data_IF_474764638995
#
_entry.id   IF_474764638995
#
_cell.length_a   1.000
_cell.length_b   1.000
_cell.length_c   1.000
_cell.angle_alpha   90.00
_cell.angle_beta   90.00
_cell.angle_gamma   90.00
#
_symmetry.space_group_name_H-M   'P 1'
#
loop_
_entity.id
_entity.type
_entity.pdbx_description
1 polymer ?
#
# COMPACT_ATOMS: atom_id res chain seq x y z
N UNK A 1 -14.40 4.74 21.37
CA UNK A 1 -13.61 3.31 21.09
C UNK A 1 -12.95 2.92 22.50
N UNK A 2 -13.01 1.77 22.62
CA UNK A 2 -12.92 1.02 23.75
C UNK A 2 -11.60 0.90 24.13
N UNK A 3 -10.98 0.53 25.20
CA UNK A 3 -9.22 0.99 25.52
C UNK A 3 -9.05 -0.66 24.61
N UNK A 4 -9.67 -1.89 24.25
CA UNK A 4 -9.49 -2.73 23.98
C UNK A 4 -9.10 -2.23 22.56
N UNK A 5 -10.18 -1.40 22.07
CA UNK A 5 -9.77 -1.37 20.33
C UNK A 5 -8.87 -1.05 19.71
N UNK A 6 -8.13 0.10 20.97
CA UNK A 6 -6.58 0.92 20.99
C UNK A 6 -5.91 0.35 21.37
N UNK A 7 -5.52 -0.70 22.01
CA UNK A 7 -4.62 -1.77 21.88
C UNK A 7 -4.66 -2.49 20.67
N UNK A 8 -5.61 -2.84 20.23
CA UNK A 8 -5.85 -3.96 18.87
C UNK A 8 -5.26 -3.05 17.86
N UNK A 9 -5.38 -1.69 17.97
CA UNK A 9 -5.10 -0.99 16.95
C UNK A 9 -3.66 -0.63 16.86
N UNK A 10 -2.96 -0.80 18.26
CA UNK A 10 -1.32 -0.49 17.67
C UNK A 10 -0.72 -1.62 17.73
N UNK A 11 -1.46 -3.02 18.25
CA UNK A 11 -0.61 -4.59 17.83
C UNK A 11 -0.99 -4.61 16.43
N UNK A 12 -2.23 -3.80 15.68
CA UNK A 12 -1.90 -4.36 14.31
C UNK A 12 -0.74 -3.30 13.83
N UNK A 13 -0.94 -2.14 14.03
CA UNK A 13 0.00 -1.21 13.35
C UNK A 13 1.64 -2.17 13.72
N UNK A 14 2.04 -1.73 15.03
CA UNK A 14 3.41 -2.67 15.53
C UNK A 14 3.47 -3.63 14.26
N UNK A 15 2.57 -4.80 14.12
CA UNK A 15 2.79 -6.19 13.11
C UNK A 15 2.88 -5.75 11.94
N UNK A 16 2.29 -4.58 11.26
CA UNK A 16 2.69 -4.34 9.43
C UNK A 16 3.90 -3.74 9.76
N UNK A 17 4.57 -2.86 10.65
CA UNK A 17 5.72 -2.10 10.40
C UNK A 17 6.55 -2.73 10.58
N UNK A 18 6.23 -4.04 11.54
CA UNK A 18 7.33 -4.90 11.62
C UNK A 18 7.94 -6.10 10.16
N UNK A 19 6.32 -6.72 9.95
CA UNK A 19 6.54 -7.00 8.63
C UNK A 19 7.30 -6.30 7.38
N UNK A 20 6.89 -5.20 7.53
CA UNK A 20 7.90 -4.47 6.69
C UNK A 20 9.08 -4.13 6.40
N UNK A 21 9.45 -3.62 7.96
CA UNK A 21 10.79 -3.81 8.58
C UNK A 21 11.81 -5.16 8.24
N UNK A 22 10.83 -6.36 8.66
CA UNK A 22 11.72 -7.70 7.79
C UNK A 22 11.66 -8.15 6.73
N UNK A 23 10.78 -7.43 6.16
CA UNK A 23 10.62 -7.64 4.58
C UNK A 23 9.96 -8.85 4.04
N UNK A 24 9.30 -8.52 3.02
CA UNK A 24 8.63 -9.85 2.55
C UNK A 24 9.04 -10.37 1.02
N UNK A 25 8.67 -11.21 0.61
CA UNK A 25 8.51 -11.85 -0.49
C UNK A 25 7.92 -10.86 -1.92
N UNK A 26 7.92 -10.65 -2.80
CA UNK A 26 7.15 -9.61 -3.62
C UNK A 26 6.18 -10.61 -4.79
N UNK A 27 4.61 -10.52 -4.74
CA UNK A 27 4.06 -11.44 -5.19
C UNK A 27 3.06 -10.17 -5.85
N UNK A 28 2.81 -10.69 -7.09
CA UNK A 28 2.75 -9.54 -7.96
C UNK A 28 1.19 -9.09 -7.83
N UNK A 29 0.70 -10.36 -8.17
CA UNK A 29 -1.16 -10.09 -7.72
C UNK A 29 -1.56 -9.37 -6.34
N UNK A 30 -0.87 -9.55 -4.80
CA UNK A 30 -1.32 -9.38 -4.06
C UNK A 30 -0.80 -7.89 -4.06
N UNK A 31 0.56 -7.91 -4.54
CA UNK A 31 0.85 -6.12 -4.27
C UNK A 31 0.09 -5.09 -5.09
N UNK A 32 -0.69 -5.39 -5.60
CA UNK A 32 -2.17 -4.48 -7.06
C UNK A 32 -3.20 -4.82 -5.99
N UNK A 33 -3.71 -5.84 -6.26
CA UNK A 33 -5.40 -6.44 -6.00
C UNK A 33 -5.51 -6.30 -4.39
N UNK A 34 -4.81 -6.24 -2.75
CA UNK A 34 -5.25 -5.95 -2.35
C UNK A 34 -5.25 -4.58 -1.79
N UNK A 35 -4.36 -3.14 -2.20
CA UNK A 35 -4.74 -1.94 -2.16
C UNK A 35 -5.54 -1.46 -2.79
N UNK A 36 -6.14 -2.22 -4.04
CA UNK A 36 -6.83 -1.95 -4.89
C UNK A 36 -8.37 -2.23 -4.38
N UNK A 37 -8.48 -3.35 -3.89
CA UNK A 37 -9.72 -3.73 -2.86
C UNK A 37 -9.75 -2.71 -1.73
N UNK A 38 -9.13 -2.50 -1.36
CA UNK A 38 -8.94 -1.23 0.29
C UNK A 38 -9.37 0.30 -0.46
N UNK A 39 -8.95 0.48 -1.66
CA UNK A 39 -9.26 1.92 -1.48
C UNK A 39 -10.97 1.59 -2.13
N UNK A 40 -10.84 0.36 -2.91
CA UNK A 40 -12.85 0.36 -3.52
C UNK A 40 -13.26 0.64 -2.50
N UNK A 41 -13.36 -0.44 -1.23
CA UNK A 41 -13.90 -0.83 0.08
C UNK A 41 -14.10 0.87 0.80
N UNK A 42 -13.08 1.63 0.90
CA UNK A 42 -13.12 2.69 1.43
C UNK A 42 -13.53 3.91 0.99
N UNK A 43 -13.45 3.88 -0.21
CA UNK A 43 -13.95 4.49 -1.32
C UNK A 43 -15.92 4.21 -0.98
N UNK A 44 -16.49 2.81 -1.20
CA UNK A 44 -17.66 2.61 -0.90
C UNK A 44 -18.32 3.41 0.75
N UNK A 45 -17.59 3.16 1.55
CA UNK A 45 -17.86 3.64 2.79
C UNK A 45 -17.85 5.02 2.44
N UNK A 46 -16.84 5.48 2.22
CA UNK A 46 -17.01 7.24 2.32
C UNK A 46 -18.03 7.85 1.14
N UNK A 47 -18.67 6.85 0.44
CA UNK A 47 -19.83 7.34 -0.90
C UNK A 47 -21.14 7.00 0.15
N UNK A 48 -21.00 6.68 0.66
CA UNK A 48 -22.16 5.92 1.67
C UNK A 48 -22.41 7.02 3.00
N UNK A 49 -21.48 7.97 3.41
CA UNK A 49 -21.65 8.88 4.44
C UNK A 49 -23.02 9.89 3.59
N UNK A 50 -23.43 9.92 4.98
CA UNK A 50 -24.13 10.93 4.88
C UNK A 50 -23.96 12.42 4.90
N UNK A 51 -24.19 13.01 4.00
CA UNK A 51 -23.85 14.72 3.88
C UNK A 51 -22.69 14.62 3.53
N UNK A 52 -22.17 14.91 2.86
CA UNK A 52 -20.85 15.16 2.35
C UNK A 52 -20.73 16.58 2.04
N UNK A 53 -20.56 17.59 3.03
CA UNK A 53 -20.17 19.01 2.53
C UNK A 53 -19.11 19.42 1.23
N UNK A 54 -19.01 20.36 0.71
CA UNK A 54 -18.03 21.40 -0.11
C UNK A 54 -16.66 21.59 0.59
N UNK A 55 -16.47 21.57 2.13
CA UNK A 55 -15.50 21.37 3.20
C UNK A 55 -15.04 20.14 2.62
N UNK A 56 -15.88 19.15 3.21
CA UNK A 56 -15.52 17.79 3.49
C UNK A 56 -14.63 17.25 2.33
N UNK A 57 -15.27 17.44 0.90
CA UNK A 57 -14.62 17.46 -0.69
C UNK A 57 -13.43 17.81 -0.57
N UNK A 58 -13.09 19.38 -0.34
CA UNK A 58 -11.59 20.14 -0.32
C UNK A 58 -10.54 19.01 1.04
N UNK A 59 -11.08 18.65 2.08
CA UNK A 59 -10.38 18.13 3.08
C UNK A 59 -9.74 16.37 2.41
N UNK A 60 -11.25 15.68 1.81
CA UNK A 60 -10.87 14.37 1.23
C UNK A 60 -10.21 14.33 0.36
N UNK A 61 -9.85 15.48 -0.43
CA UNK A 61 -9.14 15.48 -1.97
C UNK A 61 -7.53 15.77 -1.21
N UNK A 62 -7.62 16.58 -0.20
CA UNK A 62 -5.61 17.29 0.05
C UNK A 62 -5.58 15.78 0.97
N UNK A 63 -6.22 15.15 2.18
CA UNK A 63 -5.78 14.07 2.88
C UNK A 63 -5.67 12.79 1.47
N UNK A 64 -5.94 12.95 0.96
CA UNK A 64 -6.12 11.87 -0.44
C UNK A 64 -4.59 11.86 -1.38
N UNK A 65 -4.53 12.94 -1.84
CA UNK A 65 -3.03 13.27 -2.36
C UNK A 65 -2.05 13.41 -1.56
N UNK A 66 -2.06 13.85 -0.66
CA UNK A 66 -0.99 13.91 0.55
C UNK A 66 -0.50 12.42 1.35
N UNK A 67 -1.61 11.86 1.38
CA UNK A 67 -1.74 9.81 1.26
C UNK A 67 -1.08 9.29 0.00
N UNK A 68 -1.18 9.86 -0.85
CA UNK A 68 -0.43 8.80 -2.01
C UNK A 68 0.65 9.20 -2.38
N UNK A 69 1.04 10.84 -2.05
CA UNK A 69 2.29 10.82 -1.94
C UNK A 69 3.07 10.29 -1.22
N UNK A 70 2.85 10.19 -0.19
CA UNK A 70 3.64 9.23 1.17
C UNK A 70 3.88 7.91 0.68
N UNK A 71 3.00 7.45 0.14
CA UNK A 71 2.52 6.14 -0.32
C UNK A 71 4.02 6.02 -1.52
N UNK A 72 3.99 6.85 -2.57
CA UNK A 72 5.14 6.97 -3.42
C UNK A 72 6.06 7.04 -2.70
N UNK A 73 6.55 8.10 -1.35
CA UNK A 73 7.80 7.46 -1.07
C UNK A 73 7.86 6.70 -0.05
N UNK A 74 7.32 6.32 0.36
CA UNK A 74 7.26 4.79 0.68
C UNK A 74 7.60 3.74 -0.40
N UNK A 75 7.32 3.84 -1.57
CA UNK A 75 7.81 3.45 -2.43
C UNK A 75 9.11 3.00 -3.31
N UNK A 76 9.52 4.54 -3.04
CA UNK A 76 11.15 4.70 -3.42
C UNK A 76 12.02 4.58 -2.33
N UNK A 77 11.81 4.92 -1.38
CA UNK A 77 12.94 4.36 -0.01
C UNK A 77 13.18 2.62 -0.02
N UNK A 78 11.82 1.99 -0.23
CA UNK A 78 11.27 0.25 -0.26
C UNK A 78 12.96 -0.22 -0.96
N UNK A 79 13.94 -0.81 -0.68
CA UNK A 79 14.73 -1.62 -1.04
C UNK A 79 14.12 -2.91 -1.47
N UNK A 80 14.59 -3.06 -3.07
CA UNK A 80 14.41 -4.35 -3.79
C UNK A 80 15.64 -4.77 -3.92
N UNK A 81 15.78 -6.63 -3.20
CA UNK A 81 16.57 -7.25 -3.63
C UNK A 81 16.15 -8.78 -3.92
N UNK A 82 17.13 -9.02 -4.75
CA UNK A 82 17.07 -10.21 -5.25
C UNK A 82 17.12 -11.56 -4.10
N UNK A 83 16.26 -12.23 -3.48
CA UNK A 83 16.59 -13.09 -2.86
C UNK A 83 16.33 -14.49 -3.15
N UNK A 84 17.15 -15.48 -2.85
CA UNK A 84 16.55 -17.07 -3.13
C UNK A 84 15.69 -16.78 -4.95
N UNK A 85 16.09 -16.04 -5.77
CA UNK A 85 15.98 -16.27 -7.27
C UNK A 85 14.50 -14.90 -7.37
N UNK A 86 13.91 -14.42 -6.09
CA UNK A 86 12.99 -13.75 -6.00
C UNK A 86 13.09 -12.72 -5.73
N UNK A 87 11.95 -11.48 -6.11
CA UNK A 87 12.14 -10.00 -5.76
C UNK A 87 11.78 -10.04 -3.99
N UNK A 88 12.31 -9.65 -3.49
CA UNK A 88 12.15 -9.32 -1.95
C UNK A 88 12.42 -7.81 -1.83
N UNK A 89 11.39 -7.48 -1.14
CA UNK A 89 11.38 -5.99 -0.84
C UNK A 89 11.13 -5.75 0.70
N UNK A 90 12.07 -4.86 1.45
CA UNK A 90 12.39 -4.55 2.85
C UNK A 90 12.22 -3.09 2.65
N UNK A 91 11.48 -2.24 3.88
CA UNK A 91 11.57 -1.07 4.17
C UNK A 91 12.84 -1.11 5.08
N UNK A 92 13.98 0.31 4.79
CA UNK A 92 15.23 0.49 5.89
C UNK A 92 14.32 1.33 7.26
N UNK A 93 15.29 1.10 8.14
CA UNK A 93 14.69 1.49 9.32
C UNK A 93 14.65 3.40 9.63
N UNK A 94 15.19 3.68 8.16
CA UNK A 94 15.08 5.21 8.07
C UNK A 94 13.36 5.75 7.51
N UNK A 95 12.60 4.46 6.89
CA UNK A 95 11.43 4.55 6.19
C UNK A 95 10.80 4.74 7.76
N UNK A 96 10.73 4.15 9.05
CA UNK A 96 9.69 4.72 10.20
C UNK A 96 9.55 6.11 10.33
N UNK A 97 10.29 6.91 9.90
CA UNK A 97 9.72 8.14 9.78
C UNK A 97 9.01 8.52 8.66
N UNK A 98 8.59 7.76 7.74
CA UNK A 98 7.30 8.13 6.93
C UNK A 98 6.11 7.42 7.79
N UNK A 99 6.63 6.47 8.67
CA UNK A 99 5.08 6.11 9.38
C UNK A 99 4.61 7.02 10.10
N UNK A 100 5.70 7.86 11.06
CA UNK A 100 5.53 9.23 12.10
C UNK A 100 4.81 10.36 10.84
N UNK A 101 5.32 10.51 9.76
CA UNK A 101 4.83 11.03 8.78
C UNK A 101 3.10 11.06 8.53
N UNK A 102 2.63 10.16 7.66
CA UNK A 102 1.33 9.70 7.92
C UNK A 102 0.96 9.95 8.53
N UNK A 103 1.26 9.65 9.77
CA UNK A 103 0.17 9.55 11.20
C UNK A 103 0.15 11.01 11.44
N UNK A 104 1.35 12.02 11.39
CA UNK A 104 0.85 13.10 11.85
C UNK A 104 0.48 14.10 10.97
N UNK A 105 0.28 13.37 9.24
CA UNK A 105 -0.42 13.69 8.00
C UNK A 105 -1.96 13.64 7.94
N UNK A 106 -2.45 12.37 8.63
CA UNK A 106 -3.64 12.19 9.10
C UNK A 106 -3.98 12.90 10.28
N UNK A 107 -3.73 13.50 11.47
CA UNK A 107 -3.84 14.00 12.89
C UNK A 107 -3.78 15.17 11.99
N UNK A 108 -2.90 16.17 11.19
CA UNK A 108 -3.21 17.25 10.76
C UNK A 108 -4.42 17.43 9.93
N UNK A 109 -4.82 16.85 8.96
CA UNK A 109 -5.87 16.94 8.42
C UNK A 109 -7.07 17.03 9.28
N UNK A 110 -7.36 15.86 10.29
CA UNK A 110 -8.26 15.62 11.24
C UNK A 110 -8.56 16.77 11.80
N UNK A 111 -7.60 17.58 12.21
CA UNK A 111 -7.38 18.94 13.13
C UNK A 111 -8.10 19.62 12.43
N UNK A 112 -7.95 20.12 11.06
CA UNK A 112 -7.65 21.28 10.33
C UNK A 112 -9.36 20.81 9.40
N UNK A 113 -9.29 19.91 9.31
CA UNK A 113 -10.84 19.43 8.63
C UNK A 113 -12.11 19.70 9.69
N UNK A 114 -11.84 19.26 10.84
CA UNK A 114 -12.73 19.63 12.22
C UNK A 114 -12.93 21.36 12.48
N UNK A 115 -11.87 22.04 12.46
CA UNK A 115 -12.29 23.56 12.65
C UNK A 115 -12.94 24.03 11.20
N UNK A 116 -13.23 23.44 9.94
CA UNK A 116 -13.07 24.06 9.50
C UNK A 116 -14.88 23.39 8.57
N UNK A 117 -15.66 22.91 10.03
CA UNK A 117 -16.88 21.87 9.68
C UNK A 117 -17.33 21.21 9.04
N UNK A 118 -16.02 20.39 8.41
CA UNK A 118 -15.60 18.92 7.57
C UNK A 118 -15.83 18.14 8.44
N UNK A 119 -17.05 17.48 8.61
CA UNK A 119 -17.18 16.47 9.90
C UNK A 119 -16.88 15.11 9.34
N UNK A 120 -17.24 14.65 7.95
CA UNK A 120 -16.74 13.35 7.57
C UNK A 120 -15.69 13.44 7.04
N UNK A 121 -14.57 14.04 6.66
CA UNK A 121 -13.02 14.83 6.58
C UNK A 121 -12.46 14.12 7.93
N UNK A 122 -13.24 14.65 9.15
CA UNK A 122 -12.64 14.88 10.63
C UNK A 122 -12.76 13.13 11.23
N UNK A 123 -13.89 12.86 10.56
CA UNK A 123 -14.06 11.50 11.25
C UNK A 123 -12.93 10.26 10.51
N UNK A 124 -13.61 8.91 10.85
CA UNK A 124 -12.91 7.41 10.84
C UNK A 124 -12.79 7.31 9.55
N UNK A 125 -14.04 7.31 9.06
CA UNK A 125 -14.57 7.23 7.63
C UNK A 125 -13.44 7.14 6.35
N UNK A 126 -12.61 8.04 6.12
CA UNK A 126 -12.05 8.77 5.24
C UNK A 126 -10.59 7.49 5.83
N UNK A 127 -10.25 6.63 6.80
CA UNK A 127 -9.28 6.36 6.95
C UNK A 127 -8.86 4.67 6.01
N UNK A 128 -9.96 4.10 5.36
CA UNK A 128 -9.40 2.79 4.46
C UNK A 128 -9.11 3.65 3.36
N UNK A 129 -9.76 4.37 2.64
CA UNK A 129 -9.59 5.28 1.34
C UNK A 129 -8.47 6.00 1.34
N UNK A 130 -7.98 6.11 2.32
CA UNK A 130 -6.75 6.86 2.17
C UNK A 130 -5.36 6.11 2.51
N UNK A 131 -5.91 5.05 3.72
CA UNK A 131 -4.39 3.99 3.45
C UNK A 131 -4.47 3.06 2.17
N UNK A 132 -5.60 2.68 1.43
CA UNK A 132 -5.56 2.02 0.04
C UNK A 132 -5.27 3.08 -0.52
N UNK A 133 -5.11 4.11 -0.87
CA UNK A 133 -4.42 5.22 -1.50
C UNK A 133 -2.73 5.25 -1.09
N UNK A 134 -2.96 5.12 -0.11
CA UNK A 134 -1.01 5.31 0.58
C UNK A 134 -0.58 3.81 -0.14
N UNK A 135 -1.34 2.81 0.35
CA UNK A 135 -0.90 1.36 -0.76
C UNK A 135 -0.99 1.38 -1.67
N UNK A 136 -1.75 2.08 -2.76
CA UNK A 136 -1.80 1.89 -4.18
C UNK A 136 -0.77 2.84 -4.43
N UNK A 137 0.14 3.87 -4.60
CA UNK A 137 1.01 5.01 -4.59
C UNK A 137 2.42 3.61 -4.57
N UNK A 138 2.67 3.04 -2.78
CA UNK A 138 4.39 2.44 -2.93
C UNK A 138 3.64 1.54 -3.63
N UNK A 139 2.84 0.66 -4.28
CA UNK A 139 2.73 -0.84 -5.14
C UNK A 139 3.36 0.04 -6.50
N UNK A 140 2.51 0.95 -6.82
CA UNK A 140 3.15 1.59 -8.14
C UNK A 140 4.66 1.58 -8.42
N UNK A 141 5.05 2.16 -7.26
CA UNK A 141 6.59 2.48 -7.68
C UNK A 141 7.81 1.20 -7.37
N UNK A 142 6.60 0.72 -6.44
CA UNK A 142 7.66 -1.18 -6.22
C UNK A 142 7.50 -1.68 -8.08
N UNK A 143 6.13 -1.85 -7.94
CA UNK A 143 5.81 -2.55 -9.45
C UNK A 143 6.63 -2.14 -10.77
N UNK A 144 6.78 -0.88 -10.37
CA UNK A 144 7.67 0.08 -11.82
C UNK A 144 9.20 -0.13 -11.75
N UNK A 145 9.44 -0.05 -10.66
CA UNK A 145 11.12 -0.40 -10.18
C UNK A 145 11.37 -1.99 -10.22
N UNK A 146 10.45 -2.83 -10.12
CA UNK A 146 10.49 -4.12 -10.14
C UNK A 146 10.84 -4.37 -11.84
N UNK A 147 9.83 -3.81 -12.16
CA UNK A 147 10.11 -4.07 -13.72
C UNK A 147 10.78 -4.07 -14.35
N UNK A 148 11.69 -2.65 -13.99
CA UNK A 148 12.81 -1.91 -14.53
C UNK A 148 14.06 -2.66 -14.32
N UNK A 149 14.04 -3.78 -12.59
CA UNK A 149 15.18 -4.18 -12.41
C UNK A 149 15.24 -6.24 -13.16
N UNK A 150 14.34 -6.10 -13.54
CA UNK A 150 14.43 -7.48 -14.80
C UNK A 150 14.41 -8.85 -13.21
N UNK A 151 14.25 -8.46 -12.08
CA UNK A 151 14.26 -9.54 -11.23
C UNK A 151 12.93 -10.01 -11.02
N UNK A 152 12.50 -11.33 -11.52
CA UNK A 152 10.83 -12.40 -11.10
C UNK A 152 10.69 -11.83 -10.08
N UNK A 153 8.89 -11.63 -9.67
CA UNK A 153 8.34 -11.47 -8.81
C UNK A 153 8.19 -13.02 -8.10
N UNK A 154 8.44 -13.42 -6.88
CA UNK A 154 7.77 -14.60 -5.95
C UNK A 154 6.73 -15.00 -6.24
N UNK A 155 7.19 -16.28 -6.77
CA UNK A 155 5.93 -17.27 -7.06
C UNK A 155 4.11 -17.43 -5.83
N UNK A 156 3.61 -17.05 -6.56
CA UNK A 156 2.12 -17.41 -6.15
C UNK A 156 2.02 -18.40 -5.49
N UNK A 157 1.05 -18.47 -4.38
CA UNK A 157 0.70 -19.63 -3.57
C UNK A 157 0.04 -20.39 -5.01
N UNK A 158 0.16 -20.50 -6.03
CA UNK A 158 -0.66 -21.23 -6.88
C UNK A 158 0.79 -21.74 -8.03
N UNK A 159 2.11 -21.66 -7.88
CA UNK A 159 2.99 -21.89 -8.11
C UNK A 159 3.39 -21.04 -9.92
N UNK A 160 2.22 -20.06 -9.78
CA UNK A 160 3.02 -19.06 -11.08
C UNK A 160 3.37 -18.05 -10.74
N UNK A 161 3.90 -17.98 -11.39
CA UNK A 161 5.04 -15.94 -11.16
C UNK A 161 3.93 -15.20 -12.44
N UNK A 162 4.13 -14.12 -11.79
CA UNK A 162 3.23 -12.79 -12.19
C UNK A 162 4.35 -12.39 -13.47
N UNK A 163 3.74 -12.71 -14.84
CA UNK A 163 3.92 -11.91 -15.98
C UNK A 163 5.25 -13.18 -16.64
N UNK A 164 5.24 -14.31 -16.28
CA UNK A 164 6.03 -15.20 -16.33
C UNK A 164 5.36 -15.92 -17.69
N UNK A 165 4.42 -15.37 -18.25
CA UNK A 165 3.57 -16.23 -19.87
C UNK A 165 4.33 -15.62 -21.35
N UNK A 166 5.52 -15.77 -20.95
CA UNK A 166 6.84 -15.27 -22.15
C UNK A 166 7.71 -15.66 -22.09
N UNK A 167 8.66 -16.43 -21.15
CA UNK A 167 10.03 -17.08 -21.04
C UNK A 167 9.74 -18.34 -21.77
N UNK A 168 8.76 -19.46 -20.89
CA UNK A 168 9.28 -20.78 -20.95
C UNK A 168 8.59 -21.60 -22.27
N UNK A 169 7.89 -20.80 -23.15
CA UNK A 169 7.84 -21.89 -24.73
C UNK A 169 9.15 -22.04 -25.43
N UNK A 170 10.24 -21.63 -24.91
CA UNK A 170 11.38 -21.74 -25.85
C UNK A 170 12.35 -23.04 -25.63
N UNK A 171 12.51 -23.34 -23.89
CA UNK A 171 13.39 -24.06 -23.94
C UNK A 171 12.73 -25.59 -24.04
N UNK A 172 12.34 -25.98 -24.32
CA UNK A 172 11.17 -27.86 -24.17
C UNK A 172 11.40 -28.54 -25.83
N UNK A 173 12.11 -27.68 -26.80
CA UNK A 173 12.19 -28.31 -28.02
C UNK A 173 13.94 -28.71 -28.70
N UNK A 174 14.74 -28.46 -27.71
CA UNK A 174 16.36 -29.10 -28.05
C UNK A 174 16.58 -30.15 -27.31
N UNK A 175 15.70 -30.84 -26.72
CA UNK A 175 16.53 -32.32 -26.30
C UNK A 175 15.59 -33.53 -26.43
N UNK A 176 15.03 -33.21 -27.74
CA UNK A 176 14.17 -35.18 -28.44
C UNK A 176 15.11 -35.45 -29.48
N UNK A 177 16.34 -34.45 -29.60
CA UNK A 177 16.82 -35.32 -30.94
C UNK A 177 18.16 -35.42 -30.64
N UNK A 178 18.49 -37.17 -29.72
CA UNK A 178 19.33 -37.72 -30.11
C UNK A 178 19.36 -39.47 -29.50
#
# INVERSE_FOLDING_TARGET
MSWLEIVVAIGVVGFVIYQQVAGQAVQGKRLIVLPAVLTVVGFLDLHGAKHIGPADIVWLTVGAIGSLLIGLAFGAITRLQERNGALWSQLPLRGLWLWAGLIAWRALIMVLAAKSGAHVAASTTPLLFTLGLNRLGQSAVIAARAMASGIPFAPEKDGRTFLSGGANGRRRDHSARY
#
